data_IF_250173330487
#
_entry.id   IF_250173330487
#
_cell.length_a   1.000
_cell.length_b   1.000
_cell.length_c   1.000
_cell.angle_alpha   90.00
_cell.angle_beta   90.00
_cell.angle_gamma   90.00
#
_symmetry.space_group_name_H-M   'P 1'
#
loop_
_entity.id
_entity.type
_entity.pdbx_description
1 polymer ?
#
# COMPACT_ATOMS: atom_id res chain seq x y z
N UNK A 1 -12.86 18.86 28.20
CA UNK A 1 -13.09 17.32 27.13
C UNK A 1 -12.91 17.26 25.80
N UNK A 2 -11.79 16.47 25.36
CA UNK A 2 -11.61 15.40 24.20
C UNK A 2 -11.86 15.97 23.08
N UNK A 3 -10.55 16.62 22.52
CA UNK A 3 -9.81 17.12 21.61
C UNK A 3 -9.08 15.87 21.02
N UNK A 4 -9.98 15.25 20.02
CA UNK A 4 -9.68 13.53 19.48
C UNK A 4 -8.32 13.61 18.98
N UNK A 5 -7.88 12.46 19.42
CA UNK A 5 -6.78 11.74 18.76
C UNK A 5 -6.53 11.84 17.27
N UNK A 6 -5.17 12.48 17.41
CA UNK A 6 -4.05 12.69 16.15
C UNK A 6 -3.37 11.56 16.52
N UNK A 7 -4.05 9.86 16.28
CA UNK A 7 -3.25 9.03 15.80
C UNK A 7 -3.37 8.57 14.31
N UNK A 8 -2.31 10.09 13.51
CA UNK A 8 -2.61 9.47 12.05
C UNK A 8 -1.57 7.96 11.95
N UNK A 9 -2.67 7.14 11.92
CA UNK A 9 -2.54 5.84 12.03
C UNK A 9 -2.90 5.20 10.45
N UNK A 10 -2.50 4.78 9.55
CA UNK A 10 -1.28 4.51 9.44
C UNK A 10 -0.89 4.41 8.02
N UNK A 11 0.79 4.15 8.04
CA UNK A 11 1.79 4.40 6.31
C UNK A 11 0.92 2.85 5.28
N UNK A 12 -0.38 2.51 4.88
CA UNK A 12 -0.65 1.97 4.27
C UNK A 12 -1.43 2.91 3.02
N UNK A 13 -1.06 3.41 2.54
CA UNK A 13 -1.95 4.09 1.28
C UNK A 13 -3.21 3.10 0.74
N UNK A 14 -4.04 3.55 1.50
CA UNK A 14 -5.93 2.91 0.66
C UNK A 14 -5.51 2.82 -1.20
N UNK A 15 -6.62 2.21 -1.71
CA UNK A 15 -6.74 1.41 -2.83
C UNK A 15 -7.43 2.88 -3.54
N UNK A 16 -7.05 3.98 -4.12
CA UNK A 16 -7.64 5.07 -5.02
C UNK A 16 -9.27 4.62 -5.68
N UNK A 17 -9.52 3.31 -5.91
CA UNK A 17 -10.27 2.84 -6.33
C UNK A 17 -11.27 2.34 -6.02
N UNK A 18 -11.43 1.63 -4.49
CA UNK A 18 -11.86 0.82 -3.90
C UNK A 18 -11.69 1.07 -2.00
N UNK A 19 -10.72 1.69 -1.85
CA UNK A 19 -10.61 2.33 -0.60
C UNK A 19 -9.68 1.23 0.10
N UNK A 20 -9.80 -0.23 -0.24
CA UNK A 20 -9.37 -1.27 0.30
C UNK A 20 -7.75 -1.09 0.31
N UNK A 21 -6.74 -1.82 0.92
CA UNK A 21 -6.01 -2.02 1.72
C UNK A 21 -4.66 -2.10 0.19
N UNK A 22 -3.76 -1.78 0.20
CA UNK A 22 -2.65 -2.20 -1.08
C UNK A 22 -1.70 -3.02 -0.37
N UNK A 23 -1.52 -4.18 -0.76
CA UNK A 23 -0.25 -4.98 -0.30
C UNK A 23 0.55 -5.61 -1.15
N UNK A 24 1.76 -5.95 -0.71
CA UNK A 24 2.50 -6.23 -1.39
C UNK A 24 2.70 -7.51 -2.47
N UNK A 25 2.92 -7.77 -3.18
CA UNK A 25 2.95 -9.36 -4.38
C UNK A 25 3.76 -9.28 -4.95
N UNK A 26 4.80 -10.49 -5.52
CA UNK A 26 6.01 -10.51 -5.90
C UNK A 26 5.75 -11.15 -7.16
N UNK A 27 5.51 -10.56 -8.33
CA UNK A 27 5.39 -11.24 -9.87
C UNK A 27 6.63 -11.23 -10.64
N UNK A 28 6.60 -11.74 -12.19
CA UNK A 28 7.36 -12.30 -12.95
C UNK A 28 8.69 -10.96 -13.16
N UNK A 29 8.22 -10.03 -13.19
CA UNK A 29 9.12 -8.48 -13.15
C UNK A 29 9.26 -7.82 -11.46
N UNK A 30 9.01 -8.47 -11.01
CA UNK A 30 9.48 -7.72 -9.59
C UNK A 30 7.99 -7.95 -8.62
N UNK A 31 8.87 -6.81 -7.40
CA UNK A 31 7.40 -6.54 -6.04
C UNK A 31 6.76 -5.64 -6.76
N UNK A 32 5.22 -5.85 -6.58
CA UNK A 32 4.23 -4.63 -7.15
C UNK A 32 3.29 -4.59 -5.89
N UNK A 33 2.91 -3.40 -5.64
CA UNK A 33 1.74 -3.38 -4.79
C UNK A 33 0.38 -3.59 -5.48
N UNK A 34 -0.70 -4.55 -5.25
CA UNK A 34 -1.68 -5.00 -5.87
C UNK A 34 -2.78 -4.59 -4.64
N UNK A 35 -3.76 -4.38 -4.94
CA UNK A 35 -5.18 -4.37 -3.84
C UNK A 35 -5.77 -5.53 -3.47
N UNK A 36 -5.84 -5.60 -2.18
CA UNK A 36 -6.48 -6.94 -1.65
C UNK A 36 -7.69 -7.31 -1.64
N UNK A 37 -8.49 -6.78 -2.85
CA UNK A 37 -10.08 -6.86 -2.86
C UNK A 37 -10.11 -7.44 -4.23
N UNK A 38 -8.82 -7.65 -5.34
CA UNK A 38 -9.13 -8.55 -6.19
C UNK A 38 -9.95 -9.53 -6.29
N UNK A 39 -10.55 -10.22 -7.53
CA UNK A 39 -10.88 -9.56 -8.78
C UNK A 39 -12.14 -8.24 -8.56
N UNK A 40 -13.10 -7.80 -7.72
CA UNK A 40 -13.45 -6.89 -8.17
C UNK A 40 -12.53 -5.83 -7.78
N UNK A 41 -11.40 -5.76 -7.62
CA UNK A 41 -10.53 -4.44 -7.76
C UNK A 41 -9.00 -4.89 -8.29
N UNK A 42 -8.79 -4.17 -10.01
CA UNK A 42 -7.59 -4.83 -10.38
C UNK A 42 -6.54 -3.76 -10.31
N UNK A 43 -6.80 -2.97 -9.51
CA UNK A 43 -5.54 -2.03 -9.08
C UNK A 43 -4.65 -2.51 -9.21
N UNK A 44 -3.29 -2.02 -9.07
CA UNK A 44 -1.84 -2.71 -9.26
C UNK A 44 -1.11 -1.13 -9.52
N UNK A 45 0.32 -1.53 -8.57
CA UNK A 45 1.64 -0.02 -8.68
C UNK A 45 2.42 -0.49 -8.66
N UNK A 46 3.21 -0.42 -9.67
CA UNK A 46 4.51 0.03 -9.09
C UNK A 46 5.30 0.04 -7.68
N UNK A 47 6.19 -0.70 -7.01
CA UNK A 47 6.51 -0.18 -5.67
C UNK A 47 7.18 0.55 -6.37
N UNK A 48 7.87 1.66 -5.79
CA UNK A 48 8.68 2.62 -6.62
C UNK A 48 10.13 2.39 -5.52
N UNK A 49 10.76 1.98 -5.54
CA UNK A 49 12.32 1.57 -4.95
C UNK A 49 12.51 2.59 -4.26
N UNK A 50 11.95 3.31 -3.34
CA UNK A 50 12.94 4.28 -2.58
C UNK A 50 13.67 3.64 -1.15
N UNK A 51 13.51 2.23 -1.09
CA UNK A 51 14.73 1.44 -0.50
C UNK A 51 16.04 1.96 -1.25
N UNK A 52 16.53 2.76 -0.93
CA UNK A 52 17.88 3.21 -1.20
C UNK A 52 18.85 3.76 -0.13
N UNK A 53 17.83 2.81 1.17
CA UNK A 53 19.08 3.34 2.61
C UNK A 53 18.81 2.21 3.26
N UNK A 54 19.19 1.39 3.70
CA UNK A 54 19.40 0.68 4.95
C UNK A 54 19.60 -1.56 5.50
N UNK A 55 20.76 -1.83 4.59
CA UNK A 55 21.23 -2.39 4.90
C UNK A 55 23.00 -2.42 5.13
N UNK A 56 23.34 -1.44 5.51
CA UNK A 56 24.47 -1.63 5.94
C UNK A 56 24.98 -1.83 7.36
#
# INVERSE_FOLDING_TARGET
MTKSALFSVRKNEPCPQCGAELVIRSGKHGPFLGCSHYPDCDYIRPLKSQAGRAYR
#
